data_IF_526070993027
#
_entry.id   IF_526070993027
#
_cell.length_a   1.000
_cell.length_b   1.000
_cell.length_c   1.000
_cell.angle_alpha   90.00
_cell.angle_beta   90.00
_cell.angle_gamma   90.00
#
_symmetry.space_group_name_H-M   'P 1'
#
loop_
_entity.id
_entity.type
_entity.pdbx_description
1 polymer ?
#
# COMPACT_ATOMS: atom_id res chain seq x y z
N UNK A 1 18.41 -5.35 -12.68
CA UNK A 1 16.93 -6.47 -12.65
C UNK A 1 16.46 -5.83 -13.68
N UNK A 2 15.76 -4.92 -14.35
CA UNK A 2 15.61 -5.14 -15.57
C UNK A 2 15.70 -5.68 -17.01
N UNK A 3 16.94 -6.19 -17.25
CA UNK A 3 17.35 -6.86 -18.29
C UNK A 3 16.72 -8.70 -17.93
N UNK A 4 16.75 -8.85 -17.03
CA UNK A 4 16.19 -10.09 -16.77
C UNK A 4 14.47 -10.35 -16.72
N UNK A 5 13.85 -9.01 -16.42
CA UNK A 5 12.36 -8.67 -16.53
C UNK A 5 12.40 -8.94 -18.19
N UNK A 6 13.32 -8.27 -18.65
CA UNK A 6 12.55 -7.94 -20.65
C UNK A 6 12.68 -9.23 -21.11
N UNK A 7 13.93 -10.05 -20.63
CA UNK A 7 14.26 -11.55 -21.49
C UNK A 7 12.58 -12.32 -20.79
N UNK A 8 12.85 -12.19 -19.57
CA UNK A 8 11.10 -13.07 -19.15
C UNK A 8 9.48 -12.11 -19.68
N UNK A 9 9.94 -11.47 -20.30
CA UNK A 9 8.34 -10.73 -21.34
C UNK A 9 8.62 -11.26 -22.36
N UNK A 10 10.00 -11.10 -22.81
CA UNK A 10 10.08 -11.97 -24.78
C UNK A 10 9.29 -13.40 -24.39
N UNK A 11 9.74 -14.34 -23.21
CA UNK A 11 9.83 -15.32 -23.73
C UNK A 11 8.71 -15.73 -23.23
N UNK A 12 7.74 -14.95 -22.45
CA UNK A 12 6.26 -15.03 -21.91
C UNK A 12 5.52 -14.87 -23.32
N UNK A 13 5.78 -13.96 -24.05
CA UNK A 13 5.23 -13.63 -25.11
C UNK A 13 5.53 -14.24 -26.16
N UNK A 14 6.67 -14.65 -26.19
CA UNK A 14 6.75 -16.14 -27.44
C UNK A 14 6.18 -17.45 -27.56
N UNK A 15 5.91 -17.41 -25.91
CA UNK A 15 5.09 -18.79 -25.77
C UNK A 15 3.89 -18.57 -25.63
N UNK A 16 3.04 -17.10 -25.51
CA UNK A 16 1.55 -17.16 -25.83
C UNK A 16 1.36 -16.87 -26.87
N UNK A 17 2.02 -16.88 -28.19
CA UNK A 17 2.17 -16.85 -29.46
C UNK A 17 2.55 -17.40 -30.02
N UNK A 18 2.98 -17.91 -29.99
CA UNK A 18 3.78 -19.54 -30.63
C UNK A 18 2.32 -20.62 -30.13
N UNK A 19 1.62 -20.80 -31.32
CA UNK A 19 0.24 -21.70 -31.72
C UNK A 19 0.69 -23.35 -31.30
N UNK A 20 1.76 -23.76 -30.25
CA UNK A 20 1.73 -25.17 -29.71
C UNK A 20 0.85 -25.23 -28.46
N UNK A 21 0.49 -26.34 -28.18
CA UNK A 21 0.09 -26.69 -27.28
C UNK A 21 0.77 -27.42 -26.39
N UNK A 22 0.52 -27.49 -24.99
CA UNK A 22 1.70 -28.20 -24.12
C UNK A 22 0.83 -29.31 -23.75
N UNK A 23 1.73 -30.63 -23.59
CA UNK A 23 1.04 -31.59 -23.14
C UNK A 23 1.50 -31.96 -21.49
N UNK A 24 0.62 -31.66 -20.80
CA UNK A 24 0.89 -31.95 -19.26
C UNK A 24 1.20 -33.33 -19.16
N UNK A 25 0.72 -34.80 -19.63
CA UNK A 25 1.05 -35.83 -19.56
C UNK A 25 2.46 -36.31 -19.90
N UNK A 26 3.64 -35.34 -20.64
CA UNK A 26 4.98 -35.49 -20.34
C UNK A 26 5.57 -34.62 -19.64
N UNK A 27 5.16 -33.93 -18.57
CA UNK A 27 5.92 -33.33 -17.47
C UNK A 27 5.67 -34.52 -16.30
N UNK A 28 7.04 -35.26 -15.94
CA UNK A 28 6.92 -35.88 -14.77
C UNK A 28 7.72 -35.66 -13.90
N UNK A 29 6.96 -35.55 -12.76
CA UNK A 29 7.47 -35.37 -11.29
C UNK A 29 7.00 -36.15 -10.15
N UNK A 30 7.68 -37.12 -9.66
CA UNK A 30 7.36 -38.08 -8.51
C UNK A 30 7.08 -36.94 -7.79
N UNK A 31 5.61 -38.22 -7.18
CA UNK A 31 5.06 -37.17 -6.01
C UNK A 31 4.02 -36.06 -6.59
N UNK A 32 3.69 -35.99 -7.46
CA UNK A 32 2.83 -34.95 -8.34
C UNK A 32 2.14 -35.47 -9.64
N UNK A 33 3.11 -35.51 -10.78
CA UNK A 33 2.54 -36.05 -11.74
C UNK A 33 1.74 -37.80 -12.05
N UNK A 34 1.91 -38.56 -10.91
CA UNK A 34 1.42 -39.60 -10.75
C UNK A 34 0.78 -39.79 -9.23
N UNK A 35 0.21 -38.82 -8.90
CA UNK A 35 -0.43 -38.81 -7.78
C UNK A 35 -1.80 -38.41 -8.17
N UNK A 36 -3.29 -38.43 -7.39
CA UNK A 36 -4.74 -37.70 -7.44
C UNK A 36 -4.82 -36.37 -7.83
N UNK A 37 -5.35 -35.84 -8.31
CA UNK A 37 -5.29 -34.67 -9.07
C UNK A 37 -3.85 -33.85 -10.23
N UNK A 38 -3.48 -34.93 -10.67
CA UNK A 38 -2.60 -34.82 -12.01
C UNK A 38 -3.17 -33.91 -13.06
N UNK A 39 -2.26 -33.51 -13.38
CA UNK A 39 -2.79 -32.42 -15.09
C UNK A 39 -2.30 -33.55 -16.39
N UNK A 40 -3.31 -34.14 -16.56
CA UNK A 40 -2.86 -34.60 -17.87
C UNK A 40 -3.55 -34.15 -19.27
N UNK A 41 -3.97 -33.05 -19.27
CA UNK A 41 -5.15 -32.18 -20.28
C UNK A 41 -3.57 -31.65 -21.44
N UNK A 42 -4.25 -31.21 -22.70
CA UNK A 42 -3.02 -31.04 -23.62
C UNK A 42 -3.83 -29.94 -23.64
N UNK A 43 -3.24 -28.53 -24.00
CA UNK A 43 -3.86 -27.32 -24.48
C UNK A 43 -2.81 -25.81 -24.72
N UNK A 44 -3.15 -24.89 -25.29
CA UNK A 44 -2.21 -23.87 -25.30
C UNK A 44 -1.90 -23.31 -24.16
N UNK A 45 -0.46 -22.65 -23.49
CA UNK A 45 -0.39 -22.22 -22.73
C UNK A 45 -0.80 -21.24 -21.78
N UNK A 46 -1.55 -20.52 -23.12
CA UNK A 46 -2.72 -19.17 -22.29
C UNK A 46 -3.92 -19.75 -22.02
N UNK A 47 -4.04 -20.98 -21.86
CA UNK A 47 -5.43 -21.66 -21.72
C UNK A 47 -5.23 -21.94 -19.82
N UNK A 48 -3.85 -21.83 -18.93
CA UNK A 48 -3.51 -22.34 -17.72
C UNK A 48 -3.14 -20.63 -17.18
N UNK A 49 -4.07 -20.65 -15.99
CA UNK A 49 -3.58 -19.71 -14.80
C UNK A 49 -2.82 -19.50 -14.52
N UNK A 50 -1.84 -20.37 -14.53
CA UNK A 50 -0.67 -20.77 -14.10
C UNK A 50 0.50 -19.69 -15.22
N UNK A 51 0.40 -19.99 -15.97
CA UNK A 51 0.96 -19.21 -17.00
C UNK A 51 0.54 -17.83 -17.40
N UNK A 52 -0.52 -17.33 -17.23
CA UNK A 52 -1.37 -16.25 -17.36
C UNK A 52 -0.85 -15.06 -15.99
N UNK A 53 -0.99 -15.78 -15.22
CA UNK A 53 -0.62 -14.95 -13.80
C UNK A 53 0.92 -14.58 -13.70
N UNK A 54 1.90 -15.52 -13.77
CA UNK A 54 3.37 -15.00 -14.46
C UNK A 54 3.70 -14.34 -15.33
N UNK A 55 2.57 -14.29 -16.25
CA UNK A 55 3.14 -13.08 -17.32
C UNK A 55 2.56 -11.82 -16.62
N UNK A 56 1.85 -11.59 -16.39
CA UNK A 56 0.47 -10.40 -15.81
C UNK A 56 1.86 -9.92 -14.31
N UNK A 57 2.41 -10.74 -14.21
CA UNK A 57 3.40 -10.23 -12.75
C UNK A 57 4.99 -9.60 -13.55
N UNK A 58 5.10 -9.78 -14.63
CA UNK A 58 6.18 -8.56 -15.17
C UNK A 58 6.14 -7.63 -15.63
N UNK A 59 5.13 -7.33 -16.21
CA UNK A 59 4.82 -5.42 -16.26
C UNK A 59 4.45 -4.96 -15.30
N UNK A 60 4.04 -5.35 -14.30
CA UNK A 60 4.00 -5.23 -12.87
C UNK A 60 5.28 -4.69 -11.83
N UNK A 61 6.34 -5.89 -12.16
CA UNK A 61 7.66 -5.70 -11.57
C UNK A 61 8.46 -4.53 -12.28
N UNK A 62 8.29 -4.61 -13.43
CA UNK A 62 8.64 -3.46 -14.32
C UNK A 62 8.39 -1.74 -13.96
N UNK A 63 6.79 -1.90 -13.98
CA UNK A 63 6.25 -0.15 -13.30
C UNK A 63 7.01 -0.03 -11.75
N UNK A 64 7.40 -1.16 -11.11
CA UNK A 64 7.73 -0.76 -9.77
C UNK A 64 9.55 -0.74 -9.72
N UNK A 65 9.79 -1.24 -10.64
CA UNK A 65 11.16 -1.33 -10.81
C UNK A 65 11.78 0.42 -10.77
N UNK A 66 10.56 0.98 -11.86
CA UNK A 66 10.89 2.05 -12.66
C UNK A 66 10.52 3.06 -11.48
N UNK A 67 9.39 3.06 -10.84
CA UNK A 67 9.06 3.76 -9.48
C UNK A 67 10.14 3.91 -8.41
N UNK A 68 10.49 2.42 -8.17
CA UNK A 68 11.89 2.44 -7.65
C UNK A 68 12.82 3.59 -7.53
N UNK A 69 13.22 3.20 -8.88
CA UNK A 69 14.31 4.28 -9.67
C UNK A 69 14.43 6.13 -9.63
N UNK A 70 13.41 6.06 -10.14
CA UNK A 70 12.82 7.38 -9.78
C UNK A 70 12.98 7.93 -8.35
N UNK A 71 12.01 7.22 -7.51
CA UNK A 71 12.33 7.33 -5.75
C UNK A 71 13.65 7.52 -5.31
N UNK A 72 14.69 6.75 -5.60
CA UNK A 72 15.89 6.88 -5.13
C UNK A 72 16.52 8.13 -5.55
N UNK A 73 16.04 8.89 -7.16
CA UNK A 73 16.24 10.67 -6.98
C UNK A 73 15.58 11.25 -6.04
N UNK A 74 14.57 11.00 -6.44
CA UNK A 74 13.58 12.09 -5.52
C UNK A 74 14.25 12.46 -4.02
N UNK A 75 14.63 10.96 -3.47
CA UNK A 75 15.30 10.89 -2.13
C UNK A 75 16.42 11.61 -2.00
N UNK A 76 17.25 11.58 -2.70
CA UNK A 76 18.38 12.00 -2.37
C UNK A 76 18.48 13.78 -2.89
N UNK A 77 17.41 14.06 -3.65
CA UNK A 77 16.64 16.01 -4.17
C UNK A 77 16.28 16.38 -2.64
N UNK A 78 15.32 15.39 -1.91
CA UNK A 78 15.10 16.44 -0.79
C UNK A 78 15.61 16.15 0.41
N UNK A 79 17.03 15.16 0.86
CA UNK A 79 17.78 15.23 1.84
C UNK A 79 18.85 16.79 1.72
N UNK A 80 19.22 16.75 0.23
CA UNK A 80 20.05 18.36 -0.24
C UNK A 80 18.52 19.14 0.56
N UNK A 81 17.84 19.38 -0.49
CA UNK A 81 16.66 20.34 0.43
C UNK A 81 16.70 20.29 2.05
N UNK A 82 16.60 19.27 2.87
CA UNK A 82 16.36 19.58 4.34
C UNK A 82 17.68 19.92 5.17
N UNK A 83 18.94 19.91 3.95
CA UNK A 83 20.00 21.00 4.84
C UNK A 83 19.76 22.03 4.17
N UNK A 84 18.99 22.55 4.06
CA UNK A 84 18.62 23.96 3.38
C UNK A 84 17.64 24.61 4.37
N UNK A 85 17.11 25.66 3.94
CA UNK A 85 16.27 26.83 4.99
C UNK A 85 14.41 25.74 4.92
N UNK A 86 13.79 25.49 6.19
CA UNK A 86 13.01 25.09 6.70
C UNK A 86 11.55 25.31 6.01
N UNK A 87 11.59 26.59 4.70
CA UNK A 87 9.88 26.68 4.95
C UNK A 87 10.27 27.08 3.28
N UNK A 88 10.78 25.76 2.47
CA UNK A 88 10.83 25.08 1.03
C UNK A 88 9.14 24.71 1.03
N UNK A 89 8.05 24.84 0.10
CA UNK A 89 6.54 24.31 -0.25
C UNK A 89 7.21 23.42 -1.37
N UNK A 90 8.51 23.45 -2.15
CA UNK A 90 8.82 22.00 -2.66
C UNK A 90 8.83 20.96 -1.60
N UNK A 91 9.73 21.47 -0.31
CA UNK A 91 9.69 19.71 0.09
C UNK A 91 8.37 18.87 0.51
N UNK A 92 7.50 20.03 1.21
CA UNK A 92 6.07 19.69 1.39
C UNK A 92 6.02 18.78 0.34
N UNK A 93 5.35 18.81 -1.16
CA UNK A 93 5.04 18.52 -2.12
C UNK A 93 5.96 17.17 -2.63
N UNK A 94 7.33 17.52 -2.52
CA UNK A 94 7.98 16.30 -2.82
C UNK A 94 8.61 15.37 -2.33
N UNK A 95 8.48 15.78 -0.49
CA UNK A 95 8.22 14.47 0.62
C UNK A 95 6.83 13.56 0.44
N UNK A 96 5.73 14.23 0.19
CA UNK A 96 3.87 13.52 -0.17
C UNK A 96 4.62 13.19 -1.43
N UNK A 97 4.52 13.20 -2.40
CA UNK A 97 5.09 12.51 -3.35
C UNK A 97 6.00 11.18 -3.36
N UNK A 98 7.22 11.68 -2.73
CA UNK A 98 7.84 10.34 -2.55
C UNK A 98 7.10 9.22 -1.36
N UNK A 99 6.42 9.49 -0.57
CA UNK A 99 5.47 8.71 0.36
C UNK A 99 4.72 7.89 -0.59
N UNK A 100 3.97 8.87 -1.59
CA UNK A 100 2.64 8.02 -2.33
C UNK A 100 4.01 6.89 -3.20
N UNK A 101 4.43 7.30 -3.84
CA UNK A 101 5.04 6.68 -4.46
C UNK A 101 5.96 5.37 -3.45
N UNK A 102 6.15 5.56 -2.79
CA UNK A 102 6.53 4.21 -1.61
C UNK A 102 5.28 3.16 -1.40
N UNK A 103 4.36 4.02 -1.42
CA UNK A 103 3.28 3.30 -0.95
C UNK A 103 2.76 2.22 -2.42
N UNK A 104 3.11 2.92 -3.58
CA UNK A 104 2.78 2.47 -4.80
C UNK A 104 3.58 1.12 -5.03
N UNK A 105 4.97 1.28 -4.22
CA UNK A 105 6.05 0.04 -4.52
C UNK A 105 5.56 -1.22 -3.63
N UNK A 106 5.00 -0.43 -2.50
CA UNK A 106 4.55 -1.43 -1.92
C UNK A 106 3.19 -2.57 -2.57
N UNK A 107 2.16 -1.69 -3.10
CA UNK A 107 1.36 -1.86 -3.37
C UNK A 107 1.55 -2.95 -4.83
N UNK A 108 2.47 -3.13 -5.43
CA UNK A 108 2.98 -4.00 -6.73
C UNK A 108 3.41 -5.05 -5.86
N UNK A 109 4.42 -4.81 -5.06
CA UNK A 109 4.65 -6.48 -3.92
C UNK A 109 3.35 -7.01 -3.91
N UNK A 110 2.41 -6.23 -3.38
CA UNK A 110 0.84 -6.92 -3.09
C UNK A 110 0.24 -7.87 -4.39
N UNK A 111 0.26 -7.01 -5.47
CA UNK A 111 0.09 -7.42 -6.83
C UNK A 111 0.82 -9.02 -7.03
N UNK A 112 1.91 -8.93 -7.21
CA UNK A 112 2.72 -9.72 -6.72
C UNK A 112 2.48 -11.12 -6.27
N UNK A 113 1.94 -10.86 -5.28
CA UNK A 113 1.86 -12.13 -3.73
C UNK A 113 0.35 -12.28 -4.66
N UNK A 114 -0.59 -11.76 -4.48
CA UNK A 114 -2.02 -11.93 -5.20
C UNK A 114 -2.33 -12.95 -6.14
N UNK A 115 -1.27 -12.59 -7.44
CA UNK A 115 -1.34 -13.19 -8.87
C UNK A 115 -0.53 -14.81 -7.96
N UNK A 116 -0.22 -14.95 -7.35
CA UNK A 116 0.95 -15.81 -7.04
C UNK A 116 -0.08 -16.64 -6.45
N UNK A 117 -1.21 -16.37 -5.47
CA UNK A 117 -2.29 -16.71 -4.35
C UNK A 117 -3.49 -17.28 -4.93
N UNK A 118 -3.69 -16.84 -6.49
CA UNK A 118 -4.34 -16.97 -7.40
C UNK A 118 -4.68 -18.50 -8.16
N UNK A 119 -3.53 -18.39 -7.99
CA UNK A 119 -2.97 -19.82 -9.14
C UNK A 119 -3.68 -21.13 -8.20
N UNK A 120 -4.26 -21.91 -9.41
CA UNK A 120 -4.73 -22.96 -9.16
C UNK A 120 -3.95 -23.89 -8.82
N UNK A 121 -4.06 -24.98 -7.39
CA UNK A 121 -3.38 -25.54 -6.35
C UNK A 121 -2.56 -26.49 -7.59
N UNK A 122 -3.06 -27.31 -8.04
CA UNK A 122 -3.09 -28.50 -9.12
C UNK A 122 -1.71 -27.53 -10.10
N UNK A 123 -1.76 -26.35 -10.73
CA UNK A 123 -1.04 -25.92 -11.34
C UNK A 123 0.30 -25.25 -10.47
N UNK A 124 0.10 -25.16 -9.17
CA UNK A 124 1.15 -24.63 -8.77
C UNK A 124 2.16 -25.68 -8.13
N UNK A 125 1.70 -26.85 -7.72
CA UNK A 125 2.12 -27.81 -7.47
C UNK A 125 2.73 -28.27 -8.60
N UNK A 126 2.87 -28.27 -9.46
CA UNK A 126 4.22 -27.86 -10.81
C UNK A 126 4.79 -27.10 -10.72
N UNK A 127 4.49 -26.42 -10.32
CA UNK A 127 5.28 -24.79 -10.81
C UNK A 127 6.37 -24.76 -9.50
N UNK A 128 6.00 -25.26 -8.11
CA UNK A 128 6.97 -25.37 -7.07
C UNK A 128 7.78 -26.06 -7.11
N UNK A 129 7.58 -27.37 -7.84
CA UNK A 129 8.40 -28.36 -8.26
C UNK A 129 9.06 -28.92 -9.53
N UNK A 130 8.97 -27.79 -10.00
CA UNK A 130 9.55 -27.82 -11.67
C UNK A 130 10.40 -28.27 -11.71
N UNK A 131 11.45 -27.82 -10.94
CA UNK A 131 12.93 -27.84 -10.95
C UNK A 131 13.31 -29.82 -10.84
N UNK A 132 12.19 -30.68 -9.92
CA UNK A 132 12.69 -31.76 -9.98
C UNK A 132 12.44 -32.77 -11.12
N UNK A 133 11.68 -31.82 -12.21
CA UNK A 133 11.23 -32.67 -13.15
C UNK A 133 12.20 -33.66 -13.98
N UNK A 134 11.55 -34.92 -14.21
CA UNK A 134 12.71 -36.44 -14.54
C UNK A 134 12.72 -36.16 -16.01
N UNK A 135 14.07 -35.89 -16.78
CA UNK A 135 14.08 -35.80 -17.87
C UNK A 135 13.27 -37.26 -18.79
N UNK A 136 13.14 -36.74 -19.76
CA UNK A 136 12.75 -38.45 -20.97
C UNK A 136 13.74 -39.08 -20.83
N UNK A 137 13.77 -40.47 -20.66
CA UNK A 137 15.32 -41.27 -21.15
C UNK A 137 15.36 -41.47 -22.47
N UNK A 138 17.14 -40.86 -22.48
CA UNK A 138 17.67 -40.03 -23.98
C UNK A 138 17.85 -39.05 -24.57
N UNK A 139 17.50 -37.90 -23.02
CA UNK A 139 17.64 -36.69 -23.23
C UNK A 139 18.68 -36.27 -22.13
N UNK A 140 19.68 -35.49 -23.16
CA UNK A 140 20.82 -34.74 -22.25
C UNK A 140 20.49 -33.55 -21.16
N UNK A 141 20.32 -33.47 -20.25
CA UNK A 141 19.79 -32.12 -19.42
C UNK A 141 20.79 -31.35 -19.53
N UNK A 142 20.17 -29.45 -19.76
CA UNK A 142 20.83 -28.67 -20.49
C UNK A 142 22.10 -28.32 -19.29
N UNK A 143 22.74 -27.35 -19.09
CA UNK A 143 23.66 -26.92 -18.12
C UNK A 143 23.35 -25.54 -17.82
N UNK A 144 22.75 -24.52 -16.73
CA UNK A 144 22.98 -25.20 -15.36
C UNK A 144 21.73 -26.45 -15.49
N UNK A 145 22.01 -27.57 -14.84
CA UNK A 145 21.23 -28.35 -14.30
C UNK A 145 21.06 -28.10 -12.65
N UNK A 146 19.84 -27.93 -12.73
CA UNK A 146 18.80 -27.84 -11.69
C UNK A 146 19.59 -26.98 -10.39
N UNK A 147 19.08 -26.02 -10.25
CA UNK A 147 19.15 -25.08 -9.18
C UNK A 147 18.26 -25.90 -8.08
N UNK A 148 18.78 -25.32 -7.05
CA UNK A 148 17.67 -26.00 -5.76
C UNK A 148 16.94 -24.46 -5.52
N UNK A 149 15.27 -24.98 -5.74
CA UNK A 149 14.28 -23.61 -5.55
C UNK A 149 13.77 -23.89 -4.63
N UNK A 150 12.67 -22.50 -4.12
CA UNK A 150 12.24 -22.84 -2.91
C UNK A 150 11.69 -21.57 -3.15
N UNK A 151 10.59 -21.60 -4.00
CA UNK A 151 9.85 -20.69 -4.69
C UNK A 151 8.45 -20.59 -3.33
N UNK A 152 8.00 -20.79 -2.28
CA UNK A 152 6.85 -20.37 -1.06
C UNK A 152 7.79 -19.86 -0.28
N UNK A 153 9.53 -20.11 -0.26
CA UNK A 153 10.11 -19.01 0.46
C UNK A 153 10.20 -18.15 0.31
N UNK A 154 10.16 -17.99 -1.47
CA UNK A 154 10.62 -16.65 -2.42
C UNK A 154 9.22 -15.35 -2.02
N UNK A 155 8.04 -16.35 -2.20
CA UNK A 155 6.63 -16.00 -1.94
C UNK A 155 5.94 -15.52 -0.57
N UNK A 156 6.48 -15.83 0.49
CA UNK A 156 6.49 -15.62 2.15
C UNK A 156 7.36 -14.20 1.91
N UNK A 157 8.37 -14.70 1.54
CA UNK A 157 9.20 -13.00 1.50
C UNK A 157 8.83 -11.73 1.23
N UNK A 158 8.13 -12.27 0.15
CA UNK A 158 7.34 -10.85 -0.40
C UNK A 158 6.10 -10.37 0.63
N UNK A 159 4.95 -11.44 1.06
CA UNK A 159 4.10 -11.69 2.00
C UNK A 159 5.12 -10.57 3.56
N UNK A 160 5.80 -11.15 3.77
CA UNK A 160 6.53 -10.41 4.89
C UNK A 160 6.71 -8.89 4.53
N UNK A 161 7.56 -9.21 3.97
CA UNK A 161 7.95 -7.62 3.17
C UNK A 161 7.14 -6.75 3.09
N UNK A 162 5.76 -6.88 2.63
CA UNK A 162 4.54 -6.33 2.44
C UNK A 162 3.96 -5.50 3.75
N UNK A 163 3.88 -6.69 4.57
CA UNK A 163 3.30 -6.28 5.98
C UNK A 163 4.49 -5.44 6.77
N UNK A 164 5.79 -5.96 6.95
CA UNK A 164 6.71 -4.85 7.61
C UNK A 164 7.22 -3.81 7.11
N UNK A 165 6.97 -3.54 5.65
CA UNK A 165 7.56 -1.98 5.75
C UNK A 165 5.66 -1.53 4.76
N UNK A 166 5.02 -2.04 4.63
CA UNK A 166 3.59 -1.20 3.96
C UNK A 166 3.30 -0.75 5.45
N UNK A 167 3.18 -0.76 6.91
CA UNK A 167 2.49 -0.27 8.08
C UNK A 167 3.70 0.81 8.63
N UNK A 168 4.52 0.90 7.94
CA UNK A 168 5.50 2.03 8.44
C UNK A 168 5.72 3.24 6.90
N UNK A 169 5.38 2.82 5.77
CA UNK A 169 4.82 3.62 4.80
C UNK A 169 3.89 4.33 5.24
N UNK A 170 2.43 3.48 5.36
CA UNK A 170 1.35 3.91 5.82
C UNK A 170 1.06 5.56 6.81
N UNK A 171 1.56 4.87 7.74
CA UNK A 171 2.36 5.83 9.15
C UNK A 171 3.27 7.05 8.45
N UNK A 172 4.28 7.19 7.48
CA UNK A 172 5.14 7.85 7.11
C UNK A 172 4.49 8.95 5.92
N UNK A 173 3.45 8.10 5.25
CA UNK A 173 2.57 8.78 4.30
C UNK A 173 1.46 10.01 4.98
N UNK A 174 0.97 9.04 6.24
CA UNK A 174 -0.09 10.46 6.94
C UNK A 174 1.25 11.37 7.21
N UNK A 175 2.05 11.38 8.02
CA UNK A 175 2.68 12.46 7.92
C UNK A 175 3.19 13.53 7.23
N UNK A 176 3.13 12.49 5.90
CA UNK A 176 4.16 13.62 4.86
C UNK A 176 2.61 14.28 4.35
N UNK A 177 1.60 13.65 4.24
CA UNK A 177 0.12 14.21 4.38
C UNK A 177 0.08 15.61 4.90
N UNK A 178 -0.35 15.54 6.37
CA UNK A 178 0.21 16.80 7.25
C UNK A 178 1.05 17.90 6.96
N UNK A 179 2.26 17.08 6.41
CA UNK A 179 3.32 18.27 6.12
C UNK A 179 2.81 19.10 4.48
N UNK A 180 2.29 18.48 3.70
CA UNK A 180 1.74 18.89 2.17
C UNK A 180 0.82 19.82 2.56
N UNK A 181 -0.53 19.41 3.66
CA UNK A 181 -1.76 20.56 4.18
C UNK A 181 -1.64 21.64 4.88
N UNK A 182 -0.13 21.31 5.25
CA UNK A 182 0.13 22.25 6.21
C UNK A 182 -0.87 24.03 6.47
N UNK A 183 0.00 24.27 4.97
CA UNK A 183 -0.47 25.85 4.72
C UNK A 183 -2.26 25.90 4.95
N UNK A 184 -2.77 24.76 4.17
CA UNK A 184 -4.33 24.28 4.19
C UNK A 184 -5.07 24.24 5.77
N UNK A 185 -4.47 23.61 6.18
CA UNK A 185 -4.90 23.05 7.47
C UNK A 185 -4.56 24.57 8.34
N UNK A 186 -3.42 25.02 8.47
CA UNK A 186 -3.51 26.46 9.26
C UNK A 186 -4.91 27.13 8.82
N UNK A 187 -5.47 27.78 7.90
CA UNK A 187 -6.21 28.42 7.76
C UNK A 187 -7.75 27.95 7.93
N UNK A 188 -7.98 26.71 7.82
CA UNK A 188 -8.91 25.71 8.38
C UNK A 188 -9.08 26.11 9.44
N UNK A 189 -8.11 25.72 10.44
CA UNK A 189 -8.11 26.09 12.04
C UNK A 189 -8.80 27.35 12.41
N UNK A 190 -8.36 28.35 11.98
CA UNK A 190 -8.68 29.54 12.21
C UNK A 190 -10.05 29.91 11.70
N UNK A 191 -10.44 29.36 10.42
CA UNK A 191 -12.01 29.67 10.58
C UNK A 191 -12.40 28.38 10.98
N UNK A 192 -12.37 27.20 11.55
CA UNK A 192 -13.16 26.38 12.69
C UNK A 192 -12.91 26.88 13.82
N UNK A 193 -12.06 27.22 14.53
CA UNK A 193 -11.81 28.29 15.97
C UNK A 193 -12.97 29.46 15.84
N UNK A 194 -12.58 30.00 14.84
CA UNK A 194 -13.93 31.77 14.63
C UNK A 194 -15.20 31.26 14.86
N UNK A 195 -15.43 30.05 13.60
CA UNK A 195 -16.78 29.70 13.60
C UNK A 195 -17.00 28.66 15.26
N UNK A 196 -16.91 27.83 15.58
CA UNK A 196 -16.41 27.49 16.94
C UNK A 196 -17.31 28.20 18.42
N UNK A 197 -15.75 29.31 18.40
CA UNK A 197 -16.01 30.12 19.21
C UNK A 197 -17.80 31.42 18.84
N UNK A 198 -18.31 31.97 17.76
CA UNK A 198 -19.09 32.61 17.41
C UNK A 198 -20.41 31.64 17.71
N UNK A 199 -20.33 30.41 17.48
CA UNK A 199 -21.42 29.54 17.75
C UNK A 199 -21.45 29.14 19.41
N UNK A 200 -20.63 29.17 20.04
CA UNK A 200 -20.55 28.98 21.28
C UNK A 200 -21.22 30.39 22.15
N UNK A 201 -21.00 31.28 21.97
CA UNK A 201 -21.43 33.04 22.01
C UNK A 201 -23.40 32.82 21.75
N UNK A 202 -23.33 32.38 20.72
CA UNK A 202 -24.55 32.34 20.56
C UNK A 202 -25.75 31.28 21.07
N UNK A 203 -25.00 30.36 21.67
CA UNK A 203 -25.73 29.15 22.61
C UNK A 203 -25.78 30.11 23.79
N UNK A 204 -24.85 30.57 24.15
CA UNK A 204 -24.94 31.34 25.14
C UNK A 204 -25.57 32.03 26.18
N UNK A 205 -26.12 32.85 25.09
CA UNK A 205 -27.12 33.72 24.99
C UNK A 205 -29.07 33.20 25.20
N UNK A 206 -28.62 31.79 24.77
CA UNK A 206 -30.21 31.05 25.22
C UNK A 206 -30.78 31.56 26.46
N UNK A 207 -31.88 31.45 26.85
CA UNK A 207 -32.46 31.50 27.99
C UNK A 207 -32.74 30.48 28.27
N UNK A 208 -32.93 29.03 27.53
CA UNK A 208 -32.77 28.06 27.83
C UNK A 208 -31.36 27.37 27.92
N UNK A 209 -30.61 27.41 27.57
CA UNK A 209 -29.63 26.88 27.61
C UNK A 209 -29.15 25.99 28.87
N UNK A 210 -28.76 24.87 28.69
CA UNK A 210 -28.73 24.21 29.87
C UNK A 210 -26.75 23.88 30.08
N UNK A 211 -26.02 23.76 28.75
CA UNK A 211 -24.46 23.54 29.09
C UNK A 211 -23.44 25.00 28.81
N UNK A 212 -22.97 24.95 30.35
CA UNK A 212 -21.85 26.23 30.12
C UNK A 212 -20.84 25.90 28.83
N UNK A 213 -21.11 26.53 27.82
CA UNK A 213 -20.03 26.96 26.17
C UNK A 213 -19.42 27.69 26.34
N UNK A 214 -19.06 28.38 27.31
CA UNK A 214 -19.17 29.82 27.38
C UNK A 214 -17.03 29.76 27.05
N UNK A 215 -16.43 29.83 26.58
CA UNK A 215 -15.12 29.35 26.30
C UNK A 215 -14.58 28.08 26.26
N UNK A 216 -15.31 27.28 25.85
CA UNK A 216 -15.44 25.91 25.26
C UNK A 216 -13.81 25.59 24.31
N UNK A 217 -13.35 26.51 23.54
CA UNK A 217 -12.39 27.08 22.91
C UNK A 217 -12.01 28.07 22.87
N UNK A 218 -10.56 28.38 23.33
CA UNK A 218 -9.77 28.82 23.68
C UNK A 218 -8.54 29.19 22.82
N UNK A 219 -7.61 30.45 22.63
CA UNK A 219 -6.32 30.25 22.18
C UNK A 219 -5.74 31.19 23.49
N UNK A 220 -4.93 30.30 24.18
CA UNK A 220 -4.16 31.07 24.99
C UNK A 220 -3.02 31.98 24.68
N UNK A 221 -3.00 32.72 24.69
CA UNK A 221 -2.58 33.97 24.39
C UNK A 221 -0.97 34.41 24.70
N UNK A 222 -0.23 33.91 24.00
CA UNK A 222 1.47 34.03 24.63
C UNK A 222 1.90 34.71 23.91
N UNK A 223 2.63 35.95 24.40
CA UNK A 223 3.59 37.16 23.11
C UNK A 223 5.07 36.48 22.83
N UNK A 224 5.11 35.57 23.56
CA UNK A 224 6.42 35.33 23.34
C UNK A 224 6.48 34.01 22.32
N UNK A 225 5.91 33.47 21.99
CA UNK A 225 5.74 31.60 21.64
C UNK A 225 5.82 31.66 20.19
N UNK A 226 6.60 31.07 19.71
CA UNK A 226 7.05 30.64 18.46
C UNK A 226 6.04 30.47 17.42
N UNK A 227 5.61 30.77 16.06
CA UNK A 227 4.72 30.80 15.01
C UNK A 227 3.94 29.44 15.28
N UNK A 228 4.74 27.86 16.12
CA UNK A 228 3.74 26.84 16.08
C UNK A 228 2.62 27.09 17.26
N UNK A 229 2.69 27.69 18.06
CA UNK A 229 2.11 28.70 19.02
C UNK A 229 0.89 28.99 18.76
N UNK A 230 0.65 29.79 17.83
CA UNK A 230 -0.20 30.40 17.19
C UNK A 230 -1.62 29.91 16.50
N UNK A 231 -1.19 28.66 16.33
CA UNK A 231 -2.26 27.42 16.28
C UNK A 231 -2.88 26.31 17.11
N UNK A 232 -2.02 26.93 18.74
CA UNK A 232 -2.47 26.00 19.60
C UNK A 232 -3.52 26.06 20.46
N UNK A 233 -4.75 25.90 20.24
CA UNK A 233 -6.05 26.07 20.25
C UNK A 233 -6.25 25.24 21.64
N UNK A 234 -6.89 25.48 22.53
CA UNK A 234 -7.31 24.43 23.80
C UNK A 234 -8.93 24.26 23.41
N UNK A 235 -9.05 23.42 24.24
CA UNK A 235 -11.03 22.82 24.05
C UNK A 235 -10.62 22.24 25.66
N UNK A 236 -11.74 22.93 26.18
CA UNK A 236 -11.80 23.03 28.10
C UNK A 236 -12.89 21.72 28.06
N UNK A 237 -12.02 20.32 28.04
CA UNK A 237 -12.24 18.77 28.46
C UNK A 237 -13.87 18.37 29.26
N UNK A 238 -14.24 19.57 30.22
CA UNK A 238 -14.99 19.20 31.11
C UNK A 238 -16.67 20.19 30.42
N UNK A 239 -16.05 21.08 29.80
CA UNK A 239 -17.28 21.52 28.90
C UNK A 239 -17.49 20.92 27.70
N UNK A 240 -16.51 20.26 26.64
CA UNK A 240 -16.60 19.17 26.04
C UNK A 240 -17.46 17.77 26.41
N UNK A 241 -17.30 17.62 27.90
CA UNK A 241 -18.19 16.42 27.91
C UNK A 241 -19.25 16.73 28.47
N UNK A 242 -19.64 17.85 29.02
CA UNK A 242 -21.24 17.99 29.35
C UNK A 242 -21.69 18.32 27.90
N UNK A 243 -20.80 18.87 27.12
CA UNK A 243 -21.73 19.15 25.59
C UNK A 243 -21.83 17.48 25.08
N UNK A 244 -21.33 16.83 25.00
CA UNK A 244 -21.72 15.26 24.52
C UNK A 244 -22.10 14.73 25.39
N UNK A 245 -22.00 14.96 26.38
CA UNK A 245 -23.50 13.97 27.54
C UNK A 245 -24.89 14.99 27.33
N UNK A 246 -25.08 15.95 27.21
CA UNK A 246 -26.60 16.54 26.62
C UNK A 246 -26.94 16.03 25.66
N UNK A 247 -25.83 16.14 24.61
CA UNK A 247 -26.34 15.25 22.99
C UNK A 247 -26.62 14.24 23.31
N UNK A 248 -26.01 13.36 24.26
CA UNK A 248 -26.76 11.93 23.97
C UNK A 248 -27.94 11.72 24.75
N UNK A 249 -27.99 12.76 25.72
CA UNK A 249 -29.57 12.63 26.33
C UNK A 249 -30.68 13.04 25.65
N UNK A 250 -30.24 13.71 24.72
CA UNK A 250 -31.17 14.61 23.52
C UNK A 250 -31.26 13.61 22.56
N UNK A 251 -30.55 12.63 22.64
CA UNK A 251 -30.87 11.41 21.50
C UNK A 251 -31.57 10.25 21.81
N UNK A 252 -31.32 9.75 23.47
CA UNK A 252 -32.22 9.25 23.96
C UNK A 252 -33.55 9.27 24.63
N UNK A 253 -33.87 10.74 24.30
CA UNK A 253 -35.23 11.71 24.82
C UNK A 253 -36.43 10.26 24.51
N UNK A 254 -37.09 9.97 25.46
CA UNK A 254 -38.19 8.90 25.67
C UNK A 254 -39.39 9.50 24.55
N UNK A 255 -39.14 11.16 24.40
CA UNK A 255 -40.42 11.67 24.07
C UNK A 255 -40.47 11.78 22.07
N UNK A 256 -38.97 11.10 22.38
CA UNK A 256 -38.78 11.21 20.56
C UNK A 256 -39.42 10.05 20.19
N UNK A 257 -40.64 10.12 20.09
CA UNK A 257 -41.34 8.48 18.98
C UNK A 257 -42.11 9.85 17.73
#
# INVERSE_FOLDING_TARGET
>A
VSNALNLAQQLMDLIANTKTAMMWKNIVISGVSNASGAITTTDYPTQYAVFNNIKAMIPILQQAVTLSQNNNTLSASLQAQATGSQTNPEFAKDIYNLAQNQKQVISYAQDIFNLFNSIPKDQYQYLEKAYLKIPNAGSTPTNPYRQEVNLNKEIQTIQNNVSYYGNRVDAALSVAKDVYNLKSNQTEIVTTYNDAKNLSEEISKLPHNQVNTKDIVTLPYDKNAPAAGQYNYQINPEQQSNLNQALAAMSNNPFKK
#
